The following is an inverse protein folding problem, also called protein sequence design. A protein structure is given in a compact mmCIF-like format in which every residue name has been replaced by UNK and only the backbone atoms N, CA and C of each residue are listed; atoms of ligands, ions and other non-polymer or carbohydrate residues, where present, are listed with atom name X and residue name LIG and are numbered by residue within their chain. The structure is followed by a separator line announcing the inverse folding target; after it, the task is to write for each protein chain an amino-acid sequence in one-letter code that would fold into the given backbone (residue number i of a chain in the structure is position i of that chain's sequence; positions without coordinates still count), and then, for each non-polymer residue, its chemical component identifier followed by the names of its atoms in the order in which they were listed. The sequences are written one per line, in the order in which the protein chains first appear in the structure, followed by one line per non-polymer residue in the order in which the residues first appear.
data_IF_099400377155
#
_entry.id   IF_099400377155
#
_cell.length_a   1.000
_cell.length_b   1.000
_cell.length_c   1.000
_cell.angle_alpha   90.00
_cell.angle_beta   90.00
_cell.angle_gamma   90.00
#
_symmetry.space_group_name_H-M   'P 1'
#
loop_
_entity.id
_entity.type
_entity.pdbx_description
1 polymer ?
#
# COMPACT_ATOMS: atom_id res chain seq x y z
N UNK A 1 51.44 -45.60 -8.81
CA UNK A 1 51.29 -44.52 -10.18
C UNK A 1 49.41 -44.42 -10.53
N UNK A 2 48.88 -43.28 -8.90
CA UNK A 2 47.43 -43.31 -9.46
C UNK A 2 47.32 -41.45 -10.11
N UNK A 3 46.48 -41.55 -11.04
CA UNK A 3 46.15 -40.25 -11.70
C UNK A 3 44.82 -39.53 -10.81
N UNK A 4 45.42 -38.99 -10.41
CA UNK A 4 43.81 -38.09 -9.80
C UNK A 4 43.46 -37.00 -10.89
N UNK A 5 42.37 -36.87 -11.43
CA UNK A 5 41.54 -36.06 -12.63
C UNK A 5 40.62 -35.70 -11.51
N UNK A 6 41.47 -34.32 -11.60
CA UNK A 6 40.26 -33.03 -11.16
C UNK A 6 39.60 -33.11 -11.92
N UNK A 7 37.89 -32.93 -11.46
CA UNK A 7 37.01 -32.32 -12.46
C UNK A 7 36.76 -31.05 -12.06
N UNK A 8 37.07 -29.96 -12.69
CA UNK A 8 36.66 -28.68 -12.81
C UNK A 8 35.34 -28.69 -13.14
N UNK A 9 34.25 -28.57 -12.15
CA UNK A 9 33.05 -28.17 -12.69
C UNK A 9 33.09 -26.64 -13.19
N UNK A 10 32.59 -26.16 -14.25
CA UNK A 10 32.34 -24.59 -15.05
C UNK A 10 30.86 -24.34 -14.45
N UNK A 11 30.60 -23.94 -13.48
CA UNK A 11 29.29 -22.90 -12.85
C UNK A 11 29.19 -22.04 -14.32
N UNK A 12 28.64 -22.07 -14.98
CA UNK A 12 28.05 -20.95 -16.29
C UNK A 12 27.37 -19.95 -15.59
N UNK A 13 27.77 -18.70 -15.15
CA UNK A 13 26.69 -17.73 -14.85
C UNK A 13 26.25 -16.98 -16.09
N UNK A 14 24.81 -17.62 -16.10
CA UNK A 14 24.46 -16.81 -17.42
C UNK A 14 23.76 -15.69 -16.95
N UNK A 15 24.43 -14.42 -17.43
CA UNK A 15 23.87 -13.19 -17.57
C UNK A 15 22.85 -12.79 -18.42
N UNK A 16 21.51 -12.31 -17.91
CA UNK A 16 20.75 -12.19 -18.21
C UNK A 16 20.57 -10.49 -18.75
N UNK A 17 20.35 -10.47 -20.09
CA UNK A 17 20.53 -9.18 -21.06
C UNK A 17 19.35 -8.42 -19.79
N UNK A 18 19.17 -6.80 -20.22
CA UNK A 18 18.44 -5.72 -19.69
C UNK A 18 17.15 -6.31 -20.58
N UNK A 19 17.56 -6.88 -21.66
CA UNK A 19 16.05 -6.89 -22.37
C UNK A 19 15.42 -8.22 -21.64
N UNK A 20 15.76 -9.00 -21.19
CA UNK A 20 15.65 -10.55 -20.52
C UNK A 20 14.67 -10.20 -19.07
N UNK A 21 15.57 -9.17 -18.41
CA UNK A 21 15.25 -9.01 -16.96
C UNK A 21 13.80 -7.75 -17.56
N UNK A 22 13.76 -7.09 -18.06
CA UNK A 22 12.30 -6.60 -18.86
C UNK A 22 11.45 -7.62 -19.35
N UNK A 23 11.08 -8.43 -19.63
CA UNK A 23 10.25 -9.65 -20.64
C UNK A 23 10.08 -10.70 -18.71
N UNK A 24 11.27 -11.05 -18.06
CA UNK A 24 10.84 -11.41 -17.08
C UNK A 24 9.24 -10.57 -15.72
N UNK A 25 10.08 -9.37 -15.29
CA UNK A 25 9.22 -8.32 -14.95
C UNK A 25 7.89 -8.16 -15.38
N UNK A 26 7.55 -8.13 -16.74
CA UNK A 26 6.51 -8.02 -17.27
C UNK A 26 5.42 -8.91 -17.14
N UNK A 27 5.97 -10.50 -17.26
CA UNK A 27 5.48 -11.47 -17.36
C UNK A 27 5.14 -12.22 -16.02
N UNK A 28 5.71 -11.53 -14.96
CA UNK A 28 5.51 -11.83 -13.31
C UNK A 28 4.34 -10.64 -12.65
N UNK A 29 4.40 -9.33 -13.55
CA UNK A 29 2.81 -8.50 -13.23
C UNK A 29 1.46 -9.34 -13.64
N UNK A 30 2.24 -9.45 -15.17
CA UNK A 30 0.67 -10.20 -16.01
C UNK A 30 0.21 -11.72 -15.26
N UNK A 31 1.24 -12.26 -15.12
CA UNK A 31 0.26 -13.42 -13.71
C UNK A 31 0.15 -13.27 -12.54
N UNK A 32 0.63 -12.28 -12.19
CA UNK A 32 -0.55 -11.26 -10.74
C UNK A 32 -1.75 -10.83 -11.20
N UNK A 33 -1.51 -10.23 -12.29
CA UNK A 33 -2.77 -9.82 -12.62
C UNK A 33 -3.86 -10.42 -13.14
N UNK A 34 -3.73 -12.20 -13.31
CA UNK A 34 -4.42 -12.82 -13.66
C UNK A 34 -4.93 -13.68 -12.12
N UNK A 35 -4.29 -13.86 -11.33
CA UNK A 35 -4.32 -13.87 -10.50
C UNK A 35 -5.96 -14.32 -9.28
N UNK A 36 -6.50 -14.94 -8.54
CA UNK A 36 -7.85 -14.83 -8.57
C UNK A 36 -7.60 -14.00 -7.06
N UNK A 37 -8.65 -13.22 -6.86
CA UNK A 37 -8.96 -12.16 -5.85
C UNK A 37 -9.45 -13.26 -4.40
N UNK A 38 -8.15 -12.40 -3.44
CA UNK A 38 -8.69 -13.29 -2.04
C UNK A 38 -9.58 -12.60 -1.65
N UNK A 39 -10.75 -13.54 -0.22
CA UNK A 39 -11.37 -12.71 0.28
C UNK A 39 -11.13 -12.41 1.95
N UNK A 40 -9.41 -12.00 1.88
CA UNK A 40 -8.58 -11.74 3.12
C UNK A 40 -8.99 -13.31 4.05
N UNK A 41 -7.89 -12.12 5.09
CA UNK A 41 -7.63 -13.33 6.40
C UNK A 41 -8.51 -12.78 7.49
N UNK A 42 -8.88 -11.86 7.69
CA UNK A 42 -9.83 -11.13 8.53
C UNK A 42 -11.35 -11.76 8.88
N UNK A 43 -12.05 -11.24 10.01
CA UNK A 43 -13.27 -11.66 10.31
C UNK A 43 -14.39 -11.20 9.42
N UNK A 44 -14.32 -10.43 8.33
CA UNK A 44 -14.96 -10.33 7.39
C UNK A 44 -14.60 -10.37 5.83
N UNK A 45 -14.92 -11.80 5.38
CA UNK A 45 -14.50 -11.95 3.50
C UNK A 45 -15.21 -10.58 2.98
N UNK A 46 -14.10 -10.16 2.39
CA UNK A 46 -13.98 -9.27 1.51
C UNK A 46 -14.55 -8.77 0.05
N UNK A 47 -14.86 -8.06 -0.60
CA UNK A 47 -15.34 -7.98 -2.15
C UNK A 47 -14.64 -6.39 -2.83
N UNK A 48 -14.33 -6.56 -3.56
CA UNK A 48 -14.28 -5.40 -4.21
C UNK A 48 -15.44 -4.70 -5.71
N UNK A 49 -15.60 -3.67 -5.72
CA UNK A 49 -16.71 -3.16 -6.95
C UNK A 49 -16.67 -1.97 -7.36
N UNK A 50 -16.54 -1.81 -8.46
CA UNK A 50 -17.08 -0.52 -8.95
C UNK A 50 -17.79 0.53 -7.83
N UNK A 51 -17.66 1.94 -7.83
CA UNK A 51 -18.67 2.71 -7.48
C UNK A 51 -19.69 3.51 -8.87
N UNK A 52 -20.61 2.51 -8.64
CA UNK A 52 -21.50 3.46 -9.87
C UNK A 52 -22.00 4.19 -9.31
N UNK A 53 -22.22 5.48 -9.73
CA UNK A 53 -22.49 6.98 -9.68
C UNK A 53 -21.99 7.77 -8.89
N UNK A 54 -20.61 7.41 -8.22
CA UNK A 54 -19.52 8.53 -7.76
C UNK A 54 -18.64 8.26 -8.69
N UNK A 55 -17.43 9.00 -8.01
CA UNK A 55 -15.63 9.21 -8.82
C UNK A 55 -15.67 7.55 -9.15
N UNK A 56 -14.46 7.68 -10.45
CA UNK A 56 -13.85 6.90 -10.82
C UNK A 56 -13.32 6.04 -9.65
N UNK A 57 -13.55 5.23 -9.02
CA UNK A 57 -13.02 4.34 -8.40
C UNK A 57 -13.29 2.99 -7.73
N UNK A 58 -12.20 2.53 -7.00
CA UNK A 58 -12.63 0.92 -6.88
C UNK A 58 -12.93 0.85 -5.30
N UNK A 59 -14.23 0.40 -4.68
CA UNK A 59 -14.52 0.45 -3.30
C UNK A 59 -14.22 -1.36 -2.90
N UNK A 60 -13.45 -1.46 -1.73
CA UNK A 60 -13.30 -2.96 -1.46
C UNK A 60 -14.45 -2.56 0.23
N UNK A 61 -14.64 -3.26 0.90
CA UNK A 61 -15.13 -4.15 1.77
C UNK A 61 -16.06 -4.77 2.35
N UNK A 62 -15.80 -5.67 3.59
CA UNK A 62 -16.93 -6.87 3.61
C UNK A 62 -18.22 -7.02 2.82
N UNK A 63 -17.74 -8.06 2.39
CA UNK A 63 -19.02 -8.53 1.65
C UNK A 63 -20.23 -8.54 2.09
N UNK A 64 -20.49 -9.17 2.78
CA UNK A 64 -22.08 -8.82 4.20
C UNK A 64 -21.15 -7.93 4.72
N UNK A 65 -22.40 -6.43 4.41
CA UNK A 65 -22.28 -5.55 5.94
C UNK A 65 -23.16 -5.85 7.24
N UNK A 66 -24.26 -7.01 7.15
CA UNK A 66 -24.89 -7.20 7.99
C UNK A 66 -23.75 -7.64 9.54
N UNK A 67 -22.83 -8.93 8.94
CA UNK A 67 -21.82 -9.68 10.02
C UNK A 67 -21.03 -8.00 10.75
N UNK A 68 -20.77 -6.99 10.06
CA UNK A 68 -20.26 -6.04 10.79
C UNK A 68 -20.99 -6.19 12.29
N UNK A 69 -22.05 -5.81 12.64
CA UNK A 69 -22.80 -5.46 13.89
C UNK A 69 -22.93 -3.69 13.91
N UNK A 70 -22.66 -3.63 14.92
CA UNK A 70 -22.36 -2.53 15.87
C UNK A 70 -21.05 -1.84 15.03
N UNK A 71 -20.20 -2.75 14.14
CA UNK A 71 -18.32 -1.70 14.20
C UNK A 71 -19.10 -1.08 12.61
N UNK A 72 -18.40 -0.15 13.07
CA UNK A 72 -18.01 1.35 11.57
C UNK A 72 -16.86 1.02 11.43
N UNK A 73 -16.89 0.67 9.88
CA UNK A 73 -15.86 1.13 8.80
C UNK A 73 -15.04 1.98 9.38
N UNK A 74 -13.51 1.60 9.71
CA UNK A 74 -12.62 3.34 9.28
C UNK A 74 -12.18 3.15 7.94
N UNK A 75 -11.72 4.58 7.41
CA UNK A 75 -11.92 4.83 5.87
C UNK A 75 -10.55 4.63 5.43
N UNK A 76 -9.79 3.94 4.80
CA UNK A 76 -8.61 3.91 4.26
C UNK A 76 -8.60 4.08 2.65
N UNK A 77 -7.79 4.93 2.34
CA UNK A 77 -7.34 5.41 0.38
C UNK A 77 -6.34 4.85 0.49
N UNK A 78 -6.10 4.74 -0.99
CA UNK A 78 -4.66 4.08 -1.31
C UNK A 78 -4.62 4.63 -2.84
N UNK A 79 -3.50 5.31 -2.88
CA UNK A 79 -2.89 5.71 -4.27
C UNK A 79 -2.40 4.65 -4.65
N UNK A 80 -2.30 4.33 -6.33
CA UNK A 80 -1.98 3.16 -6.80
C UNK A 80 -0.54 3.23 -7.56
N UNK A 81 0.58 2.83 -7.15
CA UNK A 81 1.81 2.43 -8.31
C UNK A 81 1.55 3.46 -9.60
N UNK A 82 2.78 4.00 -9.86
CA UNK A 82 2.93 4.27 -11.48
C UNK A 82 1.45 5.72 -11.54
N UNK A 83 1.19 6.11 -9.90
CA UNK A 83 -0.18 6.70 -10.65
C UNK A 83 -1.22 6.35 -10.97
N UNK A 84 -1.28 4.70 -11.54
CA UNK A 84 -2.27 4.38 -12.33
C UNK A 84 -3.36 4.30 -11.83
N UNK A 85 -4.44 4.33 -13.04
CA UNK A 85 -6.03 4.64 -12.78
C UNK A 85 -6.52 2.66 -12.92
N UNK A 86 -5.84 1.95 -13.03
CA UNK A 86 -6.05 0.61 -12.30
C UNK A 86 -6.31 0.61 -10.63
N UNK A 87 -7.57 0.85 -9.82
CA UNK A 87 -7.40 1.01 -8.61
C UNK A 87 -7.71 -1.04 -8.19
N UNK A 88 -7.55 -1.57 -9.24
CA UNK A 88 -7.44 -3.02 -8.94
C UNK A 88 -6.04 -3.68 -8.59
N UNK A 89 -5.10 -2.78 -9.11
CA UNK A 89 -3.71 -3.28 -9.40
C UNK A 89 -2.78 -4.05 -7.69
N UNK A 90 -3.25 -3.31 -6.84
CA UNK A 90 -2.64 -3.93 -5.27
C UNK A 90 -3.89 -4.51 -4.70
N UNK A 91 -4.71 -5.44 -5.19
CA UNK A 91 -6.32 -6.15 -4.82
C UNK A 91 -6.21 -6.78 -3.95
N UNK A 92 -5.12 -7.30 -4.01
CA UNK A 92 -4.74 -8.57 -2.64
C UNK A 92 -4.37 -7.87 -1.81
N UNK A 93 -3.98 -6.80 -1.27
CA UNK A 93 -3.63 -5.97 -0.26
C UNK A 93 -5.01 -5.29 0.29
N UNK A 94 -5.31 -4.84 -0.66
CA UNK A 94 -6.42 -3.97 -0.56
C UNK A 94 -7.91 -4.92 -0.01
N UNK A 95 -8.07 -6.48 -0.67
CA UNK A 95 -8.74 -7.41 0.34
C UNK A 95 -8.29 -7.47 1.20
N UNK A 96 -6.85 -7.41 1.53
CA UNK A 96 -6.80 -7.90 3.18
C UNK A 96 -7.31 -6.66 3.79
N UNK A 97 -7.24 -5.86 3.95
CA UNK A 97 -7.11 -4.38 4.75
C UNK A 97 -8.74 -4.18 4.90
N UNK A 98 -9.63 -4.78 3.88
CA UNK A 98 -11.22 -4.20 4.12
C UNK A 98 -11.80 -5.82 4.48
N UNK A 99 -11.22 -7.18 4.86
CA UNK A 99 -11.45 -8.00 5.65
C UNK A 99 -11.28 -7.92 6.78
N UNK A 100 -10.37 -6.91 7.20
CA UNK A 100 -10.32 -6.57 8.76
C UNK A 100 -11.55 -5.26 8.95
N UNK A 101 -12.46 -5.26 7.99
CA UNK A 101 -13.74 -4.31 8.71
C UNK A 101 -13.48 -2.61 8.45
N UNK A 102 -12.50 -2.92 7.11
CA UNK A 102 -11.86 -1.60 6.76
C UNK A 102 -13.06 -1.21 5.27
N UNK A 103 -13.40 0.39 5.02
CA UNK A 103 -13.68 1.20 3.55
C UNK A 103 -12.55 0.89 3.32
N UNK A 104 -12.33 0.37 1.90
CA UNK A 104 -10.82 0.56 1.55
C UNK A 104 -11.54 1.09 -0.14
N UNK A 105 -10.63 2.21 -0.55
CA UNK A 105 -10.83 2.61 -1.86
C UNK A 105 -10.05 3.21 -2.86
N UNK A 106 -9.24 2.76 -3.69
CA UNK A 106 -8.63 2.97 -4.54
C UNK A 106 -8.63 4.03 -5.90
N UNK A 107 -8.32 5.09 -6.19
CA UNK A 107 -8.97 5.42 -6.95
C UNK A 107 -8.81 4.48 -8.77
N UNK A 108 -9.83 5.20 -9.65
CA UNK A 108 -9.85 4.65 -11.72
C UNK A 108 -10.58 3.40 -11.45
N UNK A 109 -10.22 2.50 -12.07
CA UNK A 109 -11.38 1.25 -12.38
C UNK A 109 -10.71 0.13 -12.40
N UNK A 110 -11.08 -0.88 -12.45
CA UNK A 110 -11.04 -2.66 -12.76
C UNK A 110 -9.93 -2.64 -13.86
N UNK A 111 -9.47 -2.42 -13.99
CA UNK A 111 -8.41 -3.02 -15.31
C UNK A 111 -7.47 -4.11 -15.20
N UNK A 112 -7.37 -4.99 -13.65
CA UNK A 112 -6.79 -6.16 -13.70
C UNK A 112 -7.72 -7.20 -12.76
N UNK A 113 -7.39 -8.39 -12.44
CA UNK A 113 -7.97 -9.33 -12.13
C UNK A 113 -8.84 -10.20 -12.52
N UNK A 114 -9.33 -11.26 -12.61
CA UNK A 114 -9.79 -12.22 -12.63
C UNK A 114 -11.15 -11.78 -13.81
N UNK A 115 -11.14 -12.30 -15.19
CA UNK A 115 -11.93 -11.96 -16.26
C UNK A 115 -11.29 -10.61 -16.65
N UNK A 116 -10.16 -10.12 -16.01
CA UNK A 116 -9.41 -8.71 -17.28
C UNK A 116 -8.35 -9.64 -17.83
N UNK A 117 -8.00 -9.17 -19.26
CA UNK A 117 -7.30 -9.16 -19.76
C UNK A 117 -5.89 -8.09 -19.33
N UNK A 118 -4.89 -8.70 -19.11
CA UNK A 118 -3.77 -7.69 -18.93
C UNK A 118 -2.76 -7.75 -19.81
N UNK A 119 -2.29 -7.11 -20.30
CA UNK A 119 -1.07 -6.75 -21.30
C UNK A 119 -0.28 -6.12 -20.86
N UNK A 120 1.46 -6.21 -21.21
CA UNK A 120 2.15 -5.35 -21.73
C UNK A 120 1.24 -3.35 -21.42
N UNK A 121 0.49 -3.24 -22.72
CA UNK A 121 0.64 -2.23 -23.32
C UNK A 121 -0.88 -1.91 -22.47
N UNK A 122 -1.73 -2.66 -21.96
CA UNK A 122 -3.15 -2.25 -21.48
C UNK A 122 -2.56 -1.88 -20.03
N UNK A 123 -1.28 -2.41 -18.71
CA UNK A 123 -0.84 -1.97 -18.18
C UNK A 123 -0.36 -0.49 -18.40
N UNK A 124 0.30 -0.20 -19.65
CA UNK A 124 1.14 1.20 -20.00
C UNK A 124 -0.16 2.04 -19.96
N UNK A 125 -1.41 1.83 -20.27
CA UNK A 125 -2.47 2.98 -20.96
C UNK A 125 -2.65 3.21 -19.66
N UNK A 126 -2.90 2.77 -18.59
CA UNK A 126 -3.34 2.76 -17.40
C UNK A 126 -2.69 3.87 -16.31
N UNK A 127 -1.02 4.25 -17.10
CA UNK A 127 -0.39 4.59 -15.91
C UNK A 127 0.03 6.44 -16.26
N UNK A 128 0.08 7.00 -15.15
CA UNK A 128 0.05 8.55 -14.93
C UNK A 128 -1.50 9.22 -14.88
N UNK A 129 -2.24 8.31 -14.77
CA UNK A 129 -3.78 8.75 -14.91
C UNK A 129 -4.28 9.24 -13.80
N UNK A 130 -3.67 8.91 -12.30
CA UNK A 130 -4.61 9.28 -11.13
C UNK A 130 -3.73 10.61 -10.56
N UNK A 131 -4.38 11.19 -10.17
CA UNK A 131 -3.98 12.95 -9.35
C UNK A 131 -4.07 12.77 -7.97
N UNK A 132 -3.60 13.58 -6.99
CA UNK A 132 -3.50 13.31 -5.55
C UNK A 132 -5.03 13.59 -4.79
N UNK A 133 -5.45 14.65 -5.82
CA UNK A 133 -7.35 15.02 -5.28
C UNK A 133 -7.84 14.23 -5.36
N UNK A 134 -7.66 13.02 -6.21
CA UNK A 134 -8.96 12.12 -6.35
C UNK A 134 -8.75 11.16 -4.69
N UNK A 135 -7.70 10.92 -4.04
CA UNK A 135 -7.40 10.96 -2.56
C UNK A 135 -8.23 11.58 -1.87
N UNK A 136 -7.90 12.75 -2.38
CA UNK A 136 -9.66 13.69 -1.59
C UNK A 136 -11.37 13.45 -1.55
N UNK A 137 -11.24 13.46 -2.84
CA UNK A 137 -12.50 13.00 -3.56
C UNK A 137 -13.28 11.70 -3.16
N UNK A 138 -12.29 10.50 -2.75
CA UNK A 138 -12.50 9.37 -2.15
C UNK A 138 -12.73 9.63 -0.57
N UNK A 139 -12.12 10.24 0.11
CA UNK A 139 -12.37 10.83 1.61
C UNK A 139 -14.18 11.40 1.59
N UNK A 140 -14.33 11.95 0.39
CA UNK A 140 -15.85 13.36 1.12
C UNK A 140 -16.44 12.29 0.31
N UNK A 141 -16.37 11.63 -0.85
CA UNK A 141 -17.51 10.47 -0.74
C UNK A 141 -17.87 9.06 -0.01
N UNK A 142 -16.72 8.57 0.66
CA UNK A 142 -17.32 7.95 1.45
C UNK A 142 -18.10 8.63 2.77
N UNK A 143 -17.50 9.77 3.04
CA UNK A 143 -18.28 11.00 4.26
C UNK A 143 -19.65 10.86 3.83
N UNK A 144 -19.60 10.89 2.37
CA UNK A 144 -21.13 11.35 1.77
C UNK A 144 -22.21 10.26 2.39
N UNK A 145 -21.86 9.14 1.47
CA UNK A 145 -22.21 8.05 1.45
C UNK A 145 -22.43 7.16 2.68
N UNK A 146 -21.85 7.58 4.11
CA UNK A 146 -22.33 7.51 5.65
C UNK A 146 -23.88 7.92 5.68
N UNK A 147 -24.22 9.46 4.96
CA UNK A 147 -25.28 9.98 5.76
C UNK A 147 -26.19 9.70 4.42
N UNK A 148 -26.02 9.12 2.85
CA UNK A 148 -26.48 9.21 1.64
C UNK A 148 -27.75 8.08 2.18
N UNK A 149 -29.03 9.04 2.13
CA UNK A 149 -30.87 7.72 1.95
C UNK A 149 -30.46 7.08 0.81
N UNK A 150 -30.60 5.78 1.05
CA UNK A 150 -30.58 4.66 0.58
C UNK A 150 -29.95 3.66 0.21
N UNK A 151 -28.25 4.38 0.55
CA UNK A 151 -27.21 4.21 0.46
C UNK A 151 -26.54 2.60 1.60
N UNK A 152 -25.99 1.43 0.97
CA UNK A 152 -25.99 0.41 1.97
C UNK A 152 -24.83 0.52 3.03
N UNK A 153 -24.31 1.88 2.50
CA UNK A 153 -23.01 2.20 3.66
C UNK A 153 -23.53 3.13 4.89
N UNK A 154 -24.94 3.30 4.81
CA UNK A 154 -25.54 4.42 5.57
C UNK A 154 -25.31 4.23 6.94
N UNK A 155 -24.33 4.90 7.81
CA UNK A 155 -24.57 4.81 9.56
C UNK A 155 -23.49 3.48 9.52
N UNK A 156 -22.87 3.14 8.50
CA UNK A 156 -21.63 1.84 8.66
C UNK A 156 -20.25 2.47 8.63
N UNK A 157 -20.23 3.92 8.64
CA UNK A 157 -18.36 4.10 8.77
C UNK A 157 -18.24 5.09 9.43
N UNK A 158 -16.69 4.63 9.86
CA UNK A 158 -16.14 6.03 10.98
C UNK A 158 -15.83 6.98 9.69
N UNK A 159 -16.70 7.92 9.75
CA UNK A 159 -15.49 9.36 9.39
C UNK A 159 -14.42 9.99 9.90
N UNK A 160 -14.40 9.74 11.18
CA UNK A 160 -13.78 10.57 12.16
C UNK A 160 -12.02 9.41 11.56
N UNK A 161 -12.05 8.20 11.20
CA UNK A 161 -10.92 7.17 11.52
C UNK A 161 -10.39 7.27 9.99
N UNK A 162 -9.46 8.18 9.77
CA UNK A 162 -9.15 8.22 8.06
C UNK A 162 -7.34 7.87 8.11
N UNK A 163 -7.23 6.30 7.55
CA UNK A 163 -5.97 6.19 6.54
C UNK A 163 -5.68 7.05 5.41
N UNK A 164 -4.77 7.51 4.91
CA UNK A 164 -4.44 7.52 3.82
C UNK A 164 -2.95 6.94 3.44
N UNK A 165 -3.13 6.33 2.07
CA UNK A 165 -1.87 5.74 1.86
C UNK A 165 -1.51 5.39 0.31
N UNK A 166 -0.59 4.91 -0.22
CA UNK A 166 -0.16 4.75 -1.30
C UNK A 166 1.25 3.61 -1.61
N UNK A 167 1.34 3.12 -2.59
CA UNK A 167 2.83 2.65 -3.56
C UNK A 167 2.94 3.62 -4.48
N UNK A 168 4.74 3.61 -4.04
CA UNK A 168 5.18 4.30 -5.17
C UNK A 168 4.95 5.65 -5.02
N UNK A 169 4.40 6.32 -6.54
CA UNK A 169 3.97 7.50 -7.08
C UNK A 169 2.53 7.52 -5.66
N UNK A 170 1.78 6.55 -5.95
CA UNK A 170 0.77 6.62 -4.76
C UNK A 170 1.07 6.88 -3.46
N UNK A 171 2.36 6.75 -3.11
CA UNK A 171 2.58 6.71 -1.80
C UNK A 171 3.19 8.83 -1.56
N UNK A 172 3.81 9.03 -2.31
CA UNK A 172 3.82 10.74 -2.58
C UNK A 172 2.41 11.30 -2.71
N UNK A 173 1.57 10.93 -3.22
CA UNK A 173 0.18 11.38 -3.71
C UNK A 173 -0.33 11.44 -2.55
N UNK A 174 -0.24 9.94 -1.25
CA UNK A 174 -0.48 10.25 -0.29
C UNK A 174 -0.20 11.64 0.86
N UNK A 175 1.10 11.62 0.77
CA UNK A 175 1.67 12.81 1.71
C UNK A 175 1.24 13.99 1.06
N UNK A 176 0.98 14.15 0.03
CA UNK A 176 0.55 15.31 -0.54
C UNK A 176 -0.65 15.81 0.79
N UNK A 177 -1.37 15.11 1.38
CA UNK A 177 -2.23 15.13 2.39
C UNK A 177 -1.62 15.70 3.70
N UNK A 178 -0.61 15.82 3.59
CA UNK A 178 0.32 16.12 4.73
C UNK A 178 -0.45 17.82 5.19
N UNK A 179 -1.31 17.65 6.46
CA UNK A 179 -1.56 18.97 7.78
C UNK A 179 -3.41 18.73 6.99
N UNK A 180 -4.18 17.89 6.44
CA UNK A 180 -4.85 17.70 6.38
C UNK A 180 -5.76 16.89 7.78
N UNK A 181 -6.47 17.98 8.04
CA UNK A 181 -7.21 17.39 9.38
C UNK A 181 -8.20 16.63 10.00
N UNK A 182 -8.66 15.81 8.42
CA UNK A 182 -9.60 14.90 8.39
C UNK A 182 -8.38 13.44 8.54
N UNK A 183 -7.33 13.56 8.32
CA UNK A 183 -6.32 12.35 8.20
C UNK A 183 -5.95 11.96 10.07
N UNK A 184 -5.91 10.45 10.02
CA UNK A 184 -6.16 10.08 11.17
C UNK A 184 -4.53 9.68 11.31
N UNK A 185 -4.05 8.62 9.83
CA UNK A 185 -2.73 8.40 9.96
C UNK A 185 -2.32 8.38 8.78
N UNK A 186 -1.08 8.18 8.37
CA UNK A 186 -0.20 7.93 6.89
C UNK A 186 0.41 6.51 7.26
N UNK A 187 0.00 5.85 5.74
CA UNK A 187 1.08 5.10 5.57
C UNK A 187 1.89 4.38 4.26
N UNK A 188 3.08 4.29 4.34
CA UNK A 188 3.43 5.37 2.95
C UNK A 188 4.18 3.65 2.56
N UNK A 189 4.35 3.09 1.07
CA UNK A 189 4.53 2.12 0.61
C UNK A 189 5.60 1.74 -0.29
N UNK A 190 7.03 1.44 -0.14
CA UNK A 190 7.69 0.81 -1.14
C UNK A 190 7.29 2.75 -2.00
N UNK A 191 7.67 3.65 -1.11
CA UNK A 191 7.78 5.24 -1.43
C UNK A 191 8.74 6.01 -0.21
N UNK A 192 8.60 7.40 -1.03
CA UNK A 192 9.27 8.68 -0.48
C UNK A 192 9.33 9.66 -1.59
N UNK A 193 9.76 10.46 -0.73
CA UNK A 193 9.54 12.00 -1.77
C UNK A 193 11.12 11.91 -2.17
N UNK A 194 10.93 12.07 -3.56
CA UNK A 194 12.44 12.25 -4.31
C UNK A 194 13.49 13.70 -3.98
N UNK A 195 13.96 13.56 -4.52
CA UNK A 195 15.14 14.23 -3.77
C UNK A 195 15.14 15.66 -5.32
N UNK A 196 16.01 16.48 -4.65
CA UNK A 196 16.07 17.78 -5.83
C UNK A 196 16.26 17.69 -7.22
N UNK A 197 17.24 16.61 -7.08
CA UNK A 197 17.51 16.15 -8.44
C UNK A 197 16.62 15.61 -9.54
N UNK A 198 15.67 15.23 -8.81
CA UNK A 198 14.22 14.50 -9.57
C UNK A 198 12.93 15.48 -9.06
N UNK A 199 13.78 16.33 -8.02
CA UNK A 199 12.31 17.24 -7.96
C UNK A 199 11.61 18.71 -9.49
N UNK A 200 12.49 18.52 -10.50
CA UNK A 200 12.52 18.64 -11.53
C UNK A 200 10.95 17.63 -12.59
N UNK A 201 10.69 16.58 -12.00
CA UNK A 201 9.72 15.77 -12.33
C UNK A 201 8.48 16.58 -12.77
N UNK A 202 8.09 16.28 -13.71
CA UNK A 202 6.66 17.23 -13.98
C UNK A 202 5.23 15.74 -13.48
N UNK A 203 4.29 16.91 -13.08
CA UNK A 203 3.14 16.31 -12.34
C UNK A 203 3.29 15.06 -10.60
N UNK A 204 2.55 14.35 -11.22
CA UNK A 204 2.15 13.63 -9.21
C UNK A 204 3.41 13.41 -8.75
N UNK A 205 4.43 12.93 -9.09
CA UNK A 205 5.45 12.66 -8.87
C UNK A 205 6.70 14.09 -8.23
N UNK A 206 5.88 15.38 -8.37
CA UNK A 206 6.57 16.74 -8.42
C UNK A 206 6.31 17.13 -6.61
N UNK A 207 6.93 16.58 -5.49
CA UNK A 207 6.67 16.98 -4.25
C UNK A 207 8.52 17.28 -3.35
N UNK A 208 8.26 18.40 -2.31
CA UNK A 208 9.51 18.75 -1.97
C UNK A 208 9.09 18.41 -0.93
N UNK A 209 10.70 18.05 0.09
CA UNK A 209 10.74 18.04 1.54
C UNK A 209 10.18 18.24 2.52
N UNK A 210 9.77 19.41 2.38
CA UNK A 210 8.91 20.38 3.14
C UNK A 210 7.78 19.99 3.54
N UNK A 211 7.13 19.14 2.75
CA UNK A 211 5.45 18.64 3.22
C UNK A 211 5.85 17.81 3.92
N UNK A 212 7.05 17.07 4.60
CA UNK A 212 6.97 16.20 5.74
C UNK A 212 7.20 17.13 7.06
N UNK A 213 7.15 18.78 7.26
CA UNK A 213 7.14 19.04 8.39
C UNK A 213 5.62 19.62 8.71
N UNK A 214 4.81 19.23 7.68
CA UNK A 214 3.43 19.39 8.02
C UNK A 214 2.86 18.08 8.41
N UNK A 215 3.33 16.88 8.66
CA UNK A 215 2.82 15.87 9.28
C UNK A 215 2.96 15.72 10.41
N UNK A 216 1.71 15.97 11.29
CA UNK A 216 1.58 16.02 12.37
C UNK A 216 0.30 14.84 13.05
N UNK A 217 0.45 13.88 12.09
CA UNK A 217 -0.29 12.56 12.81
C UNK A 217 0.57 10.99 12.37
N UNK A 218 0.54 10.38 13.38
CA UNK A 218 1.09 8.49 13.09
C UNK A 218 1.66 8.16 11.45
N UNK A 219 2.85 8.14 11.40
CA UNK A 219 3.23 7.65 10.15
C UNK A 219 3.97 5.91 10.12
N UNK A 220 4.15 5.08 9.18
CA UNK A 220 4.42 4.06 8.48
C UNK A 220 4.93 4.47 7.31
N UNK A 221 6.57 4.31 7.44
CA UNK A 221 7.09 3.40 6.25
C UNK A 221 6.93 2.11 5.91
N UNK A 222 6.28 1.56 4.98
CA UNK A 222 7.16 0.10 4.39
C UNK A 222 7.64 -0.09 3.21
N UNK A 223 9.05 -0.35 3.77
CA UNK A 223 9.79 -0.31 2.52
C UNK A 223 10.78 -1.59 2.02
N UNK A 224 11.14 -2.28 0.70
CA UNK A 224 11.29 -3.54 0.16
C UNK A 224 12.98 -3.93 0.55
N UNK A 225 13.43 -3.13 1.18
CA UNK A 225 14.96 -3.67 1.38
C UNK A 225 15.82 -2.26 0.17
N UNK A 226 17.47 -2.83 -0.07
CA UNK A 226 17.95 -1.82 -0.19
C UNK A 226 17.77 -2.11 -1.46
N UNK A 227 17.05 -3.40 -2.41
CA UNK A 227 16.56 -2.91 -4.04
C UNK A 227 15.79 -2.66 -4.16
N UNK A 228 14.95 -2.09 -3.03
CA UNK A 228 13.74 -1.20 -3.41
C UNK A 228 14.40 0.21 -3.94
N UNK A 229 13.31 0.68 -4.93
CA UNK A 229 14.48 2.03 -5.89
C UNK A 229 13.67 3.26 -4.82
N UNK A 230 12.61 3.16 -4.39
CA UNK A 230 12.26 3.86 -3.16
C UNK A 230 12.98 3.91 -2.12
N UNK A 231 13.79 3.11 -1.75
CA UNK A 231 14.81 2.86 -0.40
C UNK A 231 14.95 4.13 0.59
N UNK A 232 16.17 4.35 -0.63
CA UNK A 232 16.89 6.08 -0.42
C UNK A 232 15.89 6.90 0.05
N UNK A 233 14.91 7.42 -0.76
CA UNK A 233 13.93 8.33 -0.38
C UNK A 233 13.07 8.00 0.67
N UNK A 234 12.46 6.99 1.11
CA UNK A 234 11.61 6.69 2.44
C UNK A 234 12.59 6.34 3.62
N UNK A 235 13.88 5.98 3.47
CA UNK A 235 14.76 6.25 4.55
C UNK A 235 14.99 7.86 4.79
N UNK A 236 15.14 8.82 4.18
CA UNK A 236 15.36 10.16 3.90
C UNK A 236 14.13 10.71 4.36
N UNK A 237 12.94 10.77 4.22
CA UNK A 237 11.89 10.95 4.89
C UNK A 237 11.92 10.67 6.18
N UNK A 238 11.76 9.08 6.63
CA UNK A 238 11.85 8.84 8.16
C UNK A 238 12.97 9.65 8.54
N UNK A 239 14.16 10.30 8.42
CA UNK A 239 14.87 10.52 9.03
C UNK A 239 14.27 11.65 9.21
N UNK A 240 13.70 12.59 8.98
CA UNK A 240 13.01 13.89 8.89
C UNK A 240 11.54 14.38 9.87
N UNK A 241 11.14 12.94 9.98
CA UNK A 241 9.75 12.57 10.94
C UNK A 241 10.77 12.90 12.27
N UNK A 242 10.91 13.72 13.07
CA UNK A 242 11.38 13.65 14.23
C UNK A 242 10.52 14.09 15.41
N UNK A 243 9.38 14.58 15.00
CA UNK A 243 8.45 15.35 15.88
C UNK A 243 7.30 14.56 16.21
N UNK A 244 7.00 13.07 15.18
CA UNK A 244 5.66 12.77 15.32
C UNK A 244 5.72 11.29 15.47
N UNK A 245 4.96 10.60 16.13
CA UNK A 245 5.30 9.20 16.28
C UNK A 245 5.56 8.13 14.62
N UNK A 246 6.34 7.84 14.15
CA UNK A 246 7.03 7.20 13.41
C UNK A 246 7.50 5.80 13.63
N UNK A 247 7.10 4.94 12.75
CA UNK A 247 7.98 3.92 11.79
C UNK A 247 8.51 3.98 10.57
N UNK A 248 9.43 2.88 10.74
CA UNK A 248 9.90 2.28 9.36
C UNK A 248 10.13 1.22 9.60
N UNK A 249 9.52 0.13 8.77
CA UNK A 249 9.43 -1.39 8.71
C UNK A 249 10.07 -1.58 7.35
N UNK A 250 11.05 -2.56 7.04
CA UNK A 250 11.76 -2.70 6.45
C UNK A 250 12.04 -4.32 6.01
N UNK A 251 11.46 -4.91 4.33
CA UNK A 251 11.74 -6.51 4.61
C UNK A 251 11.66 -6.44 2.95
N UNK A 252 12.92 -7.27 2.88
CA UNK A 252 13.54 -7.41 1.44
C UNK A 252 12.88 -8.12 0.32
N UNK A 253 12.27 -7.15 -0.35
CA UNK A 253 11.19 -8.09 -1.60
C UNK A 253 10.87 -6.93 -2.64
N UNK A 254 12.04 -6.19 -2.63
CA UNK A 254 12.31 -5.00 -3.67
C UNK A 254 11.21 -3.69 -3.84
N UNK A 255 11.00 -3.46 -5.02
CA UNK A 255 10.09 -2.26 -5.27
C UNK A 255 8.79 -2.93 -5.55
N UNK A 256 8.87 -3.85 -5.97
CA UNK A 256 7.71 -4.58 -6.35
C UNK A 256 6.56 -4.82 -4.69
N UNK A 257 7.12 -4.91 -3.87
CA UNK A 257 6.71 -5.31 -2.38
C UNK A 257 5.97 -6.44 -2.08
N UNK A 258 4.53 -6.87 -1.43
CA UNK A 258 4.05 -8.16 -1.39
C UNK A 258 2.32 -7.72 -2.10
N UNK A 259 2.22 -6.77 -2.68
CA UNK A 259 1.07 -6.08 -2.83
C UNK A 259 0.32 -7.37 -3.79
N UNK A 260 0.43 -7.99 -4.09
CA UNK A 260 0.45 -8.98 -5.05
C UNK A 260 0.78 -10.58 -4.93
N UNK A 261 0.93 -10.56 -3.96
CA UNK A 261 0.93 -12.19 -3.14
C UNK A 261 -0.35 -11.90 -2.23
N UNK A 262 -0.69 -13.78 -2.00
CA UNK A 262 -2.20 -13.79 -1.52
C UNK A 262 -1.93 -13.31 0.17
N UNK A 263 -3.47 -12.44 -0.09
CA UNK A 263 -4.27 -11.75 1.18
C UNK A 263 -2.49 -10.30 1.46
N UNK A 264 -1.99 -9.87 0.42
CA UNK A 264 -1.30 -9.06 0.37
C UNK A 264 0.13 -9.29 0.91
N UNK A 265 0.67 -10.59 1.05
CA UNK A 265 1.53 -11.05 2.06
C UNK A 265 2.18 -10.34 3.46
N UNK A 266 2.81 -10.73 3.72
CA UNK A 266 3.21 -9.75 5.29
C UNK A 266 3.37 -8.45 5.55
N UNK A 267 3.40 -7.52 4.33
CA UNK A 267 3.49 -5.87 4.30
C UNK A 267 2.04 -5.90 4.92
N UNK A 268 1.27 -6.60 3.97
CA UNK A 268 -0.52 -6.57 4.18
C UNK A 268 -1.15 -6.85 6.04
N UNK A 269 -0.22 -7.61 6.59
CA UNK A 269 -0.31 -7.72 7.99
C UNK A 269 0.11 -6.85 8.81
N UNK A 270 1.39 -5.82 8.57
CA UNK A 270 2.01 -5.10 9.39
C UNK A 270 0.76 -4.75 9.24
N UNK A 271 0.23 -3.79 8.30
CA UNK A 271 -0.33 -2.52 7.38
C UNK A 271 -1.78 -2.45 8.26
N UNK A 272 -2.28 -3.83 8.44
CA UNK A 272 -3.18 -3.70 9.07
C UNK A 272 -3.61 -4.02 11.16
N UNK A 273 -1.92 -4.79 11.70
CA UNK A 273 -1.66 -4.00 13.02
C UNK A 273 -1.79 -2.85 12.82
N UNK A 274 -0.50 -1.93 12.42
CA UNK A 274 -0.68 -0.48 12.36
C UNK A 274 -2.03 0.05 12.47
N UNK A 275 -2.82 -0.23 11.32
CA UNK A 275 -4.39 0.36 11.30
C UNK A 275 -5.26 0.54 12.82
N UNK A 276 -5.13 -1.22 13.14
CA UNK A 276 -5.80 -1.01 14.54
C UNK A 276 -5.23 -0.78 15.61
N UNK A 277 -3.89 -0.51 15.63
CA UNK A 277 -3.73 0.04 16.98
C UNK A 277 -3.85 1.78 16.49
N UNK A 278 -3.35 2.48 15.71
CA UNK A 278 -3.93 3.76 15.04
C UNK A 278 -5.31 4.66 15.15
N UNK A 279 -6.39 3.57 14.54
CA UNK A 279 -7.68 4.22 14.16
C UNK A 279 -8.50 3.21 15.62
N UNK A 280 -8.47 2.22 15.85
CA UNK A 280 -8.79 1.89 16.93
C UNK A 280 -8.86 1.68 18.33
N UNK A 281 -7.31 2.10 18.43
CA UNK A 281 -6.32 1.58 19.75
C UNK A 281 -5.80 0.04 20.37
N UNK A 282 -6.48 -0.89 19.50
CA UNK A 282 -5.79 -2.08 19.87
C UNK A 282 -4.49 -2.33 20.24
N UNK A 283 -4.56 -2.40 21.65
CA UNK A 283 -3.09 -2.67 22.32
C UNK A 283 -2.96 -4.08 21.92
N UNK A 284 -3.08 -4.60 21.54
CA UNK A 284 -2.20 -6.05 20.80
C UNK A 284 -1.48 -6.20 19.50
N UNK A 285 -2.09 -5.01 18.80
CA UNK A 285 -1.32 -4.50 17.53
C UNK A 285 -0.40 -3.85 17.47
N UNK A 286 -0.69 -2.92 18.75
CA UNK A 286 0.38 -1.82 19.36
C UNK A 286 1.87 -2.99 19.27
N UNK A 287 1.66 -4.18 20.23
CA UNK A 287 2.58 -4.87 20.21
C UNK A 287 3.49 -5.51 18.90
N UNK A 288 3.01 -5.10 17.90
CA UNK A 288 3.94 -5.52 16.56
C UNK A 288 4.85 -4.27 16.55
N UNK A 289 5.20 -3.51 17.00
CA UNK A 289 5.82 -2.11 16.78
C UNK A 289 6.59 -1.41 18.04
N UNK A 290 6.03 -2.20 19.26
CA UNK A 290 6.48 -1.51 20.22
C UNK A 290 7.13 -2.24 21.56
N UNK A 291 7.99 -1.68 22.17
CA UNK A 291 8.50 -2.69 23.11
C UNK A 291 10.02 -3.68 22.66
N UNK A 292 10.55 -4.09 23.33
CA UNK A 292 12.00 -4.71 23.26
C UNK A 292 12.06 -6.35 21.90
N UNK A 293 10.53 -6.65 22.96
CA UNK A 293 9.93 -7.92 21.92
C UNK A 293 9.24 -7.58 21.08
N UNK A 294 8.84 -6.90 20.62
CA UNK A 294 7.72 -6.41 19.46
C UNK A 294 7.81 -7.61 18.71
N UNK A 295 6.15 -7.46 17.79
CA UNK A 295 6.44 -8.76 16.85
C UNK A 295 7.78 -8.52 15.77
N UNK A 296 7.90 -7.59 15.26
CA UNK A 296 8.38 -6.98 13.87
C UNK A 296 10.38 -6.58 14.51
N UNK A 297 10.17 -6.67 15.48
CA UNK A 297 11.66 -7.00 16.29
C UNK A 297 12.41 -8.11 16.40
N UNK A 298 11.65 -9.43 16.46
CA UNK A 298 11.86 -10.43 16.96
C UNK A 298 12.04 -11.20 15.48
N UNK A 299 11.01 -11.29 14.38
CA UNK A 299 10.69 -11.66 13.06
C UNK A 299 12.03 -11.40 12.29
N UNK A 300 12.95 -12.41 12.02
CA UNK A 300 14.29 -11.96 10.88
C UNK A 300 13.73 -11.36 9.67
N UNK A 301 12.75 -11.99 9.83
CA UNK A 301 12.26 -11.15 7.76
C UNK A 301 12.13 -9.68 8.20
N UNK A 302 12.02 -8.77 9.04
CA UNK A 302 11.40 -7.70 9.13
C UNK A 302 13.20 -6.99 9.90
N UNK A 303 13.41 -5.54 9.23
CA UNK A 303 13.77 -4.87 10.31
C UNK A 303 13.12 -3.87 10.61
N UNK A 304 13.10 -2.85 11.89
CA UNK A 304 12.37 -1.65 12.30
C UNK A 304 12.94 -0.38 13.10
N UNK A 305 12.91 0.28 12.76
CA UNK A 305 12.96 1.55 13.35
C UNK A 305 11.83 2.30 13.69
N UNK A 306 11.88 2.69 14.79
CA UNK A 306 10.91 3.25 15.25
C UNK A 306 10.97 4.88 16.29
N UNK A 307 10.65 5.80 16.30
CA UNK A 307 10.65 6.75 17.28
C UNK A 307 9.11 7.41 17.34
N UNK A 308 9.50 7.98 18.89
CA UNK A 308 7.88 8.85 19.43
C UNK A 308 6.82 7.73 19.90
N UNK A 309 7.10 6.30 19.44
CA UNK A 309 5.53 5.55 19.09
C UNK A 309 5.71 5.21 21.03
N UNK A 310 5.04 5.68 21.67
CA UNK A 310 5.11 4.84 23.17
C UNK A 310 3.76 4.47 23.50
#
# INVERSE_FOLDING_TARGET
MSRNVSRFCWLAVILLSSADVIAQADDQRIREAKAPDSIGTGPYPARKEHNPGGPSQVVYRPADLARLGELRMPIYVFGNGACSEDGASSRQHLLEIASHGYLVIAPGGIYSGPGVTTTPESWAQHRDKTRYPQLGAAIDWAIAENSREGSPLRGRIDTRRVAVSGYSCGGIQALKYAGDPRISTFVIMNSGILGASVANSSGEMAADKSLLERIDKPILYVLGGKDDIAYPNGVDDYARLTRVPAALINTDVAHEGTYAQPNGGRAAQAVVAWLEWQLRGDLQAKRWFVGKDCRLCTDPAWTIESRNLN
#
